data_IF_868065726429
#
_entry.id   IF_868065726429
#
_cell.length_a   1.000
_cell.length_b   1.000
_cell.length_c   1.000
_cell.angle_alpha   90.00
_cell.angle_beta   90.00
_cell.angle_gamma   90.00
#
_symmetry.space_group_name_H-M   'P 1'
#
loop_
_entity.id
_entity.type
_entity.pdbx_description
1 polymer ?
#
# COMPACT_ATOMS: atom_id res chain seq x y z
N UNK A 1 10.62 23.81 8.33
CA UNK A 1 10.58 22.23 8.29
C UNK A 1 9.96 22.01 7.05
N UNK A 2 10.89 21.42 6.00
CA UNK A 2 10.79 20.84 4.15
C UNK A 2 9.89 20.21 4.08
N UNK A 3 8.98 20.27 3.73
CA UNK A 3 7.81 19.84 3.28
C UNK A 3 8.21 18.32 2.86
N UNK A 4 8.35 17.28 2.81
CA UNK A 4 8.50 16.06 1.64
C UNK A 4 8.16 16.10 0.20
N UNK A 5 8.26 15.61 -1.18
CA UNK A 5 8.04 16.03 -1.87
C UNK A 5 6.58 14.82 -2.19
N UNK A 6 7.25 13.31 -1.06
CA UNK A 6 6.02 12.14 -1.84
C UNK A 6 5.35 12.43 -0.23
N UNK A 7 4.78 13.32 0.96
CA UNK A 7 4.37 12.88 1.79
C UNK A 7 3.34 11.72 2.33
N UNK A 8 2.78 11.41 1.05
CA UNK A 8 1.37 9.99 1.32
C UNK A 8 2.70 8.66 1.03
N UNK A 9 3.44 8.81 0.56
CA UNK A 9 4.31 8.01 -0.08
C UNK A 9 5.41 7.36 1.63
N UNK A 10 5.70 8.74 2.02
CA UNK A 10 6.39 8.48 3.09
C UNK A 10 5.41 8.25 4.06
N UNK A 11 4.37 8.60 4.48
CA UNK A 11 3.63 8.18 5.13
C UNK A 11 3.31 6.36 5.69
N UNK A 12 2.76 6.18 4.41
CA UNK A 12 2.47 5.20 4.48
C UNK A 12 3.50 3.87 4.65
N UNK A 13 5.12 4.40 3.86
CA UNK A 13 6.48 3.81 4.21
C UNK A 13 6.44 3.47 5.87
N UNK A 14 6.45 4.71 6.33
CA UNK A 14 6.53 4.89 7.98
C UNK A 14 5.99 3.52 8.97
N UNK A 15 4.36 3.71 8.55
CA UNK A 15 3.15 3.37 9.39
C UNK A 15 3.37 1.85 9.01
N UNK A 16 3.47 1.64 7.99
CA UNK A 16 3.66 -0.04 8.08
C UNK A 16 4.52 -0.52 8.08
N UNK A 17 5.97 0.04 7.43
CA UNK A 17 7.55 -0.32 8.45
C UNK A 17 7.02 -0.82 10.07
N UNK A 18 6.43 0.38 10.54
CA UNK A 18 6.28 0.39 12.27
C UNK A 18 5.19 -0.56 12.78
N UNK A 19 4.06 -0.52 11.99
CA UNK A 19 2.83 -1.48 12.84
C UNK A 19 3.16 -2.74 12.38
N UNK A 20 3.49 -3.36 10.99
CA UNK A 20 3.57 -4.34 10.33
C UNK A 20 5.00 -4.96 10.14
N UNK A 21 6.12 -4.55 10.62
CA UNK A 21 7.50 -5.00 10.47
C UNK A 21 7.71 -5.95 9.26
N UNK A 22 7.44 -5.56 7.84
CA UNK A 22 7.18 -5.97 6.76
C UNK A 22 8.75 -7.05 6.43
N UNK A 23 8.91 -8.04 6.12
CA UNK A 23 10.06 -8.42 5.37
C UNK A 23 10.49 -8.06 3.85
N UNK A 24 9.06 -7.49 3.04
CA UNK A 24 9.17 -6.95 1.96
C UNK A 24 7.96 -5.52 2.21
N UNK A 25 8.45 -4.63 1.38
CA UNK A 25 7.57 -3.56 1.25
C UNK A 25 7.83 -2.95 0.01
N UNK A 26 6.76 -3.11 -1.25
CA UNK A 26 7.17 -2.19 -2.27
C UNK A 26 6.11 -1.34 -2.38
N UNK A 27 6.06 0.22 -2.97
CA UNK A 27 5.16 0.90 -2.58
C UNK A 27 5.08 1.50 -4.01
N UNK A 28 4.48 1.80 -4.93
CA UNK A 28 4.28 2.03 -6.49
C UNK A 28 2.88 3.28 -6.15
N UNK A 29 3.58 4.69 -6.95
CA UNK A 29 2.67 5.48 -7.07
C UNK A 29 2.19 5.36 -8.21
N UNK A 30 0.49 5.16 -8.63
CA UNK A 30 -0.09 5.39 -10.03
C UNK A 30 -0.84 5.97 -10.20
N UNK A 31 -1.48 7.49 -9.30
CA UNK A 31 -2.06 8.02 -9.45
C UNK A 31 -2.28 8.64 -10.87
N UNK A 32 -1.12 8.64 -11.74
CA UNK A 32 -1.19 9.68 -12.98
C UNK A 32 -1.58 8.70 -13.83
N UNK A 33 -1.86 7.14 -13.81
CA UNK A 33 -2.80 6.72 -14.74
C UNK A 33 -4.43 6.82 -14.24
N UNK A 34 -4.61 7.47 -13.37
CA UNK A 34 -6.03 7.85 -12.83
C UNK A 34 -6.46 9.13 -13.00
N UNK A 35 -5.50 9.94 -13.10
CA UNK A 35 -5.58 11.58 -13.65
C UNK A 35 -6.56 12.21 -14.38
N UNK A 36 -7.05 11.21 -15.50
CA UNK A 36 -7.81 11.40 -16.46
C UNK A 36 -9.55 11.53 -16.09
N UNK A 37 -10.09 10.39 -14.55
CA UNK A 37 -11.09 10.20 -14.40
C UNK A 37 -12.02 11.44 -13.82
N UNK A 38 -13.20 11.63 -14.05
CA UNK A 38 -14.14 12.82 -13.46
C UNK A 38 -13.83 12.92 -11.80
N UNK A 39 -13.64 11.62 -11.20
CA UNK A 39 -13.88 12.06 -9.63
C UNK A 39 -12.42 12.18 -9.45
N UNK A 40 -11.68 12.77 -10.05
CA UNK A 40 -10.10 13.07 -10.24
C UNK A 40 -10.44 14.93 -10.54
N UNK A 41 -11.00 15.25 -10.85
CA UNK A 41 -11.53 16.57 -11.18
C UNK A 41 -11.51 17.54 -10.15
N UNK A 42 -10.80 18.51 -10.04
CA UNK A 42 -10.44 19.32 -9.14
C UNK A 42 -9.11 18.60 -7.96
N UNK A 43 -9.03 17.67 -7.93
CA UNK A 43 -7.66 16.83 -7.09
C UNK A 43 -6.82 17.38 -7.99
N UNK A 44 -6.03 18.38 -6.72
CA UNK A 44 -4.12 18.98 -7.24
C UNK A 44 -3.08 17.69 -6.78
N UNK A 45 -3.69 16.84 -6.05
CA UNK A 45 -1.98 15.84 -5.22
C UNK A 45 -2.24 14.37 -5.96
N UNK A 46 -0.87 14.68 -6.70
CA UNK A 46 -0.35 13.73 -6.95
C UNK A 46 -0.21 12.31 -6.64
N UNK A 47 -0.93 12.46 -5.41
CA UNK A 47 -0.47 11.30 -4.21
C UNK A 47 -1.88 10.34 -3.92
N UNK A 48 -2.69 10.01 -5.01
CA UNK A 48 -4.30 10.08 -4.54
C UNK A 48 -4.63 8.02 -5.22
N UNK A 49 -3.57 7.51 -5.79
CA UNK A 49 -3.88 5.66 -6.20
C UNK A 49 -2.44 5.58 -5.66
N UNK A 50 -1.83 4.49 -4.98
CA UNK A 50 -1.03 3.28 -4.67
C UNK A 50 -1.74 2.02 -4.71
N UNK A 51 -0.36 1.41 -5.43
CA UNK A 51 -0.53 -0.33 -4.98
C UNK A 51 0.66 -0.60 -4.26
N UNK A 52 0.45 -1.12 -3.60
CA UNK A 52 1.10 -1.87 -2.08
C UNK A 52 1.85 -3.41 -2.43
N UNK A 53 2.74 -3.34 -1.92
CA UNK A 53 3.15 -5.07 -1.91
C UNK A 53 3.66 -5.04 -0.52
N UNK A 54 3.23 -6.45 0.49
CA UNK A 54 3.21 -5.89 1.54
C UNK A 54 3.55 -7.92 2.04
N UNK A 55 4.81 -8.30 2.22
CA UNK A 55 4.66 -9.73 3.28
C UNK A 55 5.22 -9.11 4.27
N UNK A 56 4.58 -10.10 5.43
CA UNK A 56 4.57 -10.19 6.90
C UNK A 56 4.11 -11.18 7.52
N UNK A 57 4.95 -11.75 8.61
CA UNK A 57 4.10 -12.50 9.53
C UNK A 57 2.84 -11.98 10.30
N UNK A 58 2.81 -10.33 10.68
CA UNK A 58 1.90 -10.38 11.21
C UNK A 58 0.52 -10.78 10.49
N UNK A 59 0.01 -10.67 9.27
CA UNK A 59 -0.63 -11.49 8.62
C UNK A 59 -1.14 -13.05 8.83
N UNK A 60 -0.30 -14.04 9.40
CA UNK A 60 -0.16 -15.33 9.97
C UNK A 60 -1.74 -15.40 10.71
N UNK A 61 -2.29 -16.49 10.00
CA UNK A 61 -3.68 -17.23 10.67
C UNK A 61 -5.14 -15.84 10.54
N UNK A 62 -4.43 -14.83 9.25
CA UNK A 62 -5.80 -14.03 8.56
C UNK A 62 -6.00 -14.11 7.88
N UNK A 63 -7.57 -13.86 6.99
CA UNK A 63 -8.32 -13.65 6.20
C UNK A 63 -7.84 -12.55 4.86
N UNK A 64 -7.68 -12.91 4.40
CA UNK A 64 -7.16 -11.65 3.06
C UNK A 64 -8.08 -10.11 3.65
N UNK A 65 -9.01 -10.08 3.86
CA UNK A 65 -10.21 -8.78 4.13
C UNK A 65 -9.76 -8.40 5.76
N UNK A 66 -9.12 -9.35 6.35
CA UNK A 66 -8.88 -8.66 7.82
C UNK A 66 -7.23 -8.06 8.01
N UNK A 67 -6.45 -8.66 6.61
CA UNK A 67 -5.22 -8.11 6.18
C UNK A 67 -5.19 -6.94 5.68
N UNK A 68 -6.32 -6.22 5.24
CA UNK A 68 -6.91 -5.08 3.91
C UNK A 68 -7.25 -4.16 5.21
N UNK A 69 -8.21 -4.79 6.10
CA UNK A 69 -8.59 -4.05 7.12
C UNK A 69 -7.46 -3.37 7.86
N UNK A 70 -6.09 -4.31 8.56
CA UNK A 70 -5.26 -3.55 8.94
C UNK A 70 -4.43 -2.55 8.36
N UNK A 71 -3.93 -3.05 7.40
CA UNK A 71 -3.41 -1.88 6.37
C UNK A 71 -3.77 -0.60 6.37
N UNK A 72 -5.78 -0.02 5.98
CA UNK A 72 -6.27 0.24 5.77
C UNK A 72 -6.71 1.38 6.74
N UNK A 73 -6.61 0.59 8.12
CA UNK A 73 -6.98 1.26 9.55
C UNK A 73 -5.33 1.88 10.03
N UNK A 74 -4.50 1.70 9.49
CA UNK A 74 -3.10 2.73 9.36
C UNK A 74 -3.23 3.77 8.80
N UNK A 75 -3.97 3.50 7.80
CA UNK A 75 -4.15 4.61 6.62
C UNK A 75 -4.97 5.70 6.32
N UNK A 76 -5.96 5.22 7.73
CA UNK A 76 -6.92 6.08 8.11
C UNK A 76 -7.36 7.39 7.76
N UNK A 77 -6.43 8.19 8.39
CA UNK A 77 -6.01 9.49 8.36
C UNK A 77 -5.66 10.12 7.12
N UNK A 78 -4.88 9.58 6.32
CA UNK A 78 -4.79 9.94 4.76
C UNK A 78 -5.31 9.47 3.95
N UNK A 79 -6.57 8.03 4.17
CA UNK A 79 -7.44 8.39 3.48
C UNK A 79 -9.04 9.23 3.87
N UNK A 80 -8.98 9.65 4.33
CA UNK A 80 -10.10 11.30 5.49
C UNK A 80 -9.10 12.24 4.60
N UNK A 81 -8.30 12.75 4.79
CA UNK A 81 -7.44 13.79 4.26
C UNK A 81 -8.02 14.49 3.11
N UNK A 82 -8.28 15.55 2.71
CA UNK A 82 -8.60 16.83 1.59
C UNK A 82 -7.55 16.43 0.88
N UNK A 83 -7.93 16.02 -0.51
CA UNK A 83 -6.33 15.53 -1.00
C UNK A 83 -5.55 14.56 -0.97
N UNK A 84 -5.99 13.70 -0.05
CA UNK A 84 -5.15 12.19 0.46
C UNK A 84 -5.16 11.50 -0.73
N UNK A 85 -5.03 10.16 0.20
CA UNK A 85 -5.47 8.70 -0.59
C UNK A 85 -6.75 8.82 -0.81
N UNK A 86 -6.68 8.33 -2.32
CA UNK A 86 -7.89 8.25 -2.75
C UNK A 86 -8.57 6.25 -2.19
N UNK A 87 -6.96 5.48 -3.19
CA UNK A 87 -7.27 3.96 -3.40
C UNK A 87 -5.94 3.49 -2.91
N UNK A 88 -6.38 2.62 -2.08
CA UNK A 88 -4.82 1.50 -1.99
C UNK A 88 -5.57 0.33 -2.81
N UNK A 89 -4.55 -0.03 -3.45
CA UNK A 89 -4.22 -1.63 -4.01
C UNK A 89 -3.52 -2.34 -3.32
N UNK A 90 -4.22 -3.64 -2.43
CA UNK A 90 -3.08 -3.89 -1.55
C UNK A 90 -3.31 -5.61 -1.88
N UNK A 91 -1.80 -5.97 -2.02
CA UNK A 91 -1.43 -7.04 -1.74
C UNK A 91 -0.22 -7.62 -1.04
N UNK A 92 -1.33 -8.56 0.34
CA UNK A 92 -0.65 -8.87 1.60
C UNK A 92 -0.40 -10.32 1.45
N UNK A 93 0.42 -10.53 2.14
CA UNK A 93 1.09 -12.54 1.89
C UNK A 93 2.30 -12.63 3.42
N UNK A 94 1.91 -13.66 3.69
CA UNK A 94 2.98 -14.12 4.67
C UNK A 94 4.35 -14.44 3.85
N UNK A 95 5.91 -14.21 5.08
CA UNK A 95 6.76 -15.17 4.32
C UNK A 95 6.64 -16.48 3.61
N UNK A 96 6.01 -17.18 4.04
CA UNK A 96 5.98 -18.78 3.57
C UNK A 96 4.91 -18.44 2.39
N UNK A 97 3.80 -17.81 2.49
CA UNK A 97 3.05 -17.23 1.16
C UNK A 97 3.88 -16.97 0.45
N UNK A 98 4.89 -16.14 0.20
CA UNK A 98 5.37 -15.31 -0.66
C UNK A 98 6.67 -16.38 -1.36
N UNK A 99 7.48 -17.15 -0.22
CA UNK A 99 8.36 -18.20 -0.59
C UNK A 99 7.26 -18.89 -1.32
N UNK A 100 6.43 -19.82 -0.97
CA UNK A 100 5.71 -20.84 -2.16
C UNK A 100 5.68 -20.09 -3.03
N UNK A 101 5.43 -19.13 -3.13
CA UNK A 101 5.09 -18.30 -4.75
C UNK A 101 6.61 -18.12 -5.17
N UNK A 102 7.64 -17.75 -5.09
CA UNK A 102 8.87 -17.50 -5.77
C UNK A 102 9.09 -18.85 -6.07
N UNK A 103 9.23 -19.85 -5.23
CA UNK A 103 9.40 -21.00 -5.46
C UNK A 103 8.69 -21.86 -6.98
N UNK A 104 7.28 -21.47 -6.81
CA UNK A 104 6.45 -22.05 -8.43
C UNK A 104 6.70 -21.04 -9.06
N UNK A 105 7.06 -20.19 -9.36
CA UNK A 105 7.78 -18.60 -9.96
C UNK A 105 9.19 -19.59 -10.66
N UNK A 106 10.31 -19.89 -9.95
CA UNK A 106 11.12 -20.61 -10.81
C UNK A 106 11.38 -22.28 -11.34
N UNK A 107 9.88 -22.77 -11.09
CA UNK A 107 9.80 -24.18 -11.62
C UNK A 107 9.48 -23.74 -13.00
N UNK A 108 8.46 -22.86 -12.95
CA UNK A 108 7.93 -22.27 -14.28
C UNK A 108 8.31 -21.58 -15.50
N UNK A 109 9.84 -21.43 -15.02
CA UNK A 109 10.70 -20.07 -15.75
C UNK A 109 11.74 -21.05 -16.34
#
# INVERSE_FOLDING_TARGET
>A
MSQSMTPMEDALRAKITEALKPTTLEVFNDSHKHAHHKAMQGVTSRETHFRVVITSSAFQGKMQVARHRMVNTLMKDELAREGGIHALQLTTRTPEEEESRRQKAAADA
#
